data_IF_001806548241
#
_entry.id   IF_001806548241
#
_cell.length_a   1.000
_cell.length_b   1.000
_cell.length_c   1.000
_cell.angle_alpha   90.00
_cell.angle_beta   90.00
_cell.angle_gamma   90.00
#
_symmetry.space_group_name_H-M   'P 1'
#
loop_
_entity.id
_entity.type
_entity.pdbx_description
1 polymer ?
#
# COMPACT_ATOMS: atom_id res chain seq x y z
N UNK A 1 20.77 -16.92 -67.85
CA UNK A 1 20.06 -16.64 -66.76
C UNK A 1 18.78 -17.55 -66.99
N UNK A 2 19.38 -18.38 -65.01
CA UNK A 2 18.43 -19.28 -64.64
C UNK A 2 17.04 -19.51 -64.14
N UNK A 3 16.48 -20.23 -64.81
CA UNK A 3 14.87 -20.04 -64.99
C UNK A 3 14.88 -20.55 -63.39
N UNK A 4 14.34 -19.22 -62.92
CA UNK A 4 13.54 -19.73 -60.81
C UNK A 4 12.16 -20.43 -61.30
N UNK A 5 12.08 -21.48 -61.24
CA UNK A 5 10.66 -22.49 -61.23
C UNK A 5 9.58 -21.72 -60.60
N UNK A 6 8.59 -21.50 -61.47
CA UNK A 6 7.56 -20.71 -60.60
C UNK A 6 6.80 -20.94 -59.51
N UNK A 7 7.21 -22.33 -60.03
CA UNK A 7 6.66 -23.51 -58.46
C UNK A 7 7.42 -23.23 -56.81
N UNK A 8 8.33 -22.48 -57.09
CA UNK A 8 9.36 -22.62 -56.64
C UNK A 8 9.04 -21.31 -55.37
N UNK A 9 8.61 -20.30 -56.28
CA UNK A 9 9.17 -19.05 -55.72
C UNK A 9 7.17 -18.90 -55.26
N UNK A 10 6.24 -19.87 -55.82
CA UNK A 10 5.05 -19.91 -54.97
C UNK A 10 5.56 -20.25 -53.45
N UNK A 11 5.65 -21.58 -53.41
CA UNK A 11 6.20 -21.99 -52.29
C UNK A 11 6.82 -21.37 -51.23
N UNK A 12 7.58 -20.75 -51.77
CA UNK A 12 8.71 -19.80 -51.06
C UNK A 12 7.33 -18.71 -50.55
N UNK A 13 6.64 -18.26 -51.16
CA UNK A 13 5.67 -16.96 -50.87
C UNK A 13 4.40 -17.86 -49.51
N UNK A 14 3.99 -19.05 -49.80
CA UNK A 14 2.96 -19.70 -48.83
C UNK A 14 3.58 -19.98 -47.65
N UNK A 15 5.43 -20.16 -47.46
CA UNK A 15 5.74 -20.05 -46.20
C UNK A 15 5.93 -19.52 -45.39
N UNK A 16 5.29 -17.54 -46.01
CA UNK A 16 5.72 -16.27 -45.70
C UNK A 16 4.50 -16.06 -45.13
N UNK A 17 3.40 -17.19 -44.75
CA UNK A 17 2.19 -16.79 -44.09
C UNK A 17 2.06 -17.30 -43.16
N UNK A 18 2.60 -18.18 -42.22
CA UNK A 18 2.70 -19.65 -41.50
C UNK A 18 3.03 -18.77 -40.23
N UNK A 19 3.33 -17.58 -40.15
CA UNK A 19 3.82 -17.39 -38.70
C UNK A 19 2.96 -16.09 -37.75
N UNK A 20 1.89 -16.12 -38.45
CA UNK A 20 1.44 -14.63 -37.49
C UNK A 20 0.52 -15.04 -36.10
N UNK A 21 -0.06 -16.68 -36.36
CA UNK A 21 -0.58 -16.45 -34.57
C UNK A 21 0.63 -17.32 -33.89
N UNK A 22 1.80 -17.64 -34.01
CA UNK A 22 2.85 -17.78 -33.10
C UNK A 22 3.63 -16.58 -32.63
N UNK A 23 3.36 -15.48 -33.14
CA UNK A 23 3.98 -14.12 -32.16
C UNK A 23 2.35 -13.46 -31.34
N UNK A 24 1.04 -13.32 -32.04
CA UNK A 24 0.17 -13.42 -30.98
C UNK A 24 0.36 -14.34 -29.67
N UNK A 25 1.57 -14.12 -28.48
CA UNK A 25 1.15 -14.37 -27.52
C UNK A 25 -0.03 -14.03 -26.74
N UNK A 26 -0.74 -13.65 -26.64
CA UNK A 26 -1.74 -13.61 -26.21
C UNK A 26 -1.35 -14.12 -24.44
N UNK A 27 -0.93 -13.37 -23.70
CA UNK A 27 -0.47 -13.11 -22.57
C UNK A 27 -1.50 -13.84 -21.57
N UNK A 28 -1.86 -14.86 -21.12
CA UNK A 28 -2.93 -15.80 -20.74
C UNK A 28 -3.36 -14.73 -19.20
N UNK A 29 -2.43 -14.32 -18.86
CA UNK A 29 -2.21 -13.24 -18.02
C UNK A 29 -3.35 -12.10 -18.09
N UNK A 30 -2.93 -11.21 -18.79
CA UNK A 30 -3.86 -10.03 -19.10
C UNK A 30 -5.62 -10.20 -19.53
N UNK A 31 -5.50 -11.37 -20.35
CA UNK A 31 -7.08 -11.29 -20.38
C UNK A 31 -8.21 -12.07 -19.43
N UNK A 32 -7.27 -12.79 -18.28
CA UNK A 32 -7.61 -13.33 -17.19
C UNK A 32 -7.48 -11.51 -16.06
N UNK A 33 -7.03 -11.00 -16.07
CA UNK A 33 -6.64 -9.80 -15.51
C UNK A 33 -7.81 -8.81 -16.54
N UNK A 34 -8.10 -8.32 -17.22
CA UNK A 34 -9.04 -8.14 -17.64
C UNK A 34 -10.53 -8.40 -17.20
N UNK A 35 -10.65 -9.93 -17.30
CA UNK A 35 -11.63 -10.35 -16.85
C UNK A 35 -12.02 -10.24 -15.44
N UNK A 36 -11.77 -10.25 -14.21
CA UNK A 36 -10.90 -9.85 -12.97
C UNK A 36 -12.08 -9.10 -13.15
N UNK A 37 -11.53 -7.39 -13.62
CA UNK A 37 -12.12 -6.17 -13.35
C UNK A 37 -13.49 -5.62 -14.20
N UNK A 38 -13.85 -6.41 -14.63
CA UNK A 38 -15.45 -7.01 -15.20
C UNK A 38 -16.67 -6.42 -13.79
N UNK A 39 -15.99 -7.13 -13.34
CA UNK A 39 -17.06 -7.14 -12.28
C UNK A 39 -17.00 -6.57 -10.73
N UNK A 40 -17.77 -5.36 -10.37
CA UNK A 40 -17.77 -5.54 -8.49
C UNK A 40 -16.64 -6.60 -8.00
N UNK A 41 -17.12 -7.71 -7.64
CA UNK A 41 -16.50 -8.94 -7.22
C UNK A 41 -14.98 -8.83 -7.43
N UNK A 42 -14.41 -8.56 -8.53
CA UNK A 42 -13.16 -8.90 -8.69
C UNK A 42 -12.20 -7.21 -8.68
N UNK A 43 -12.92 -6.28 -8.36
CA UNK A 43 -12.25 -5.01 -7.44
C UNK A 43 -11.91 -5.57 -6.31
N UNK A 44 -12.89 -5.94 -5.86
CA UNK A 44 -13.11 -6.26 -4.20
C UNK A 44 -11.91 -7.50 -3.84
N UNK A 45 -11.81 -8.10 -4.97
CA UNK A 45 -10.56 -9.49 -5.18
C UNK A 45 -9.72 -9.01 -5.04
N UNK A 46 -9.46 -8.04 -6.25
CA UNK A 46 -7.97 -7.23 -6.13
C UNK A 46 -7.62 -6.60 -5.02
N UNK A 47 -8.66 -6.00 -4.39
CA UNK A 47 -8.27 -4.85 -2.79
C UNK A 47 -7.34 -5.90 -2.18
N UNK A 48 -8.44 -7.51 -1.91
CA UNK A 48 -8.22 -8.17 -0.67
C UNK A 48 -6.68 -8.66 -1.33
N UNK A 49 -6.54 -8.77 -2.50
CA UNK A 49 -5.20 -9.36 -3.17
C UNK A 49 -3.87 -8.09 -2.33
N UNK A 50 -4.18 -7.18 -2.61
CA UNK A 50 -3.08 -5.72 -1.89
C UNK A 50 -2.95 -6.41 -0.52
N UNK A 51 -4.72 -6.22 0.34
CA UNK A 51 -3.92 -6.39 1.75
C UNK A 51 -3.44 -7.56 2.16
N UNK A 52 -3.56 -9.05 1.33
CA UNK A 52 -3.46 -10.12 1.92
C UNK A 52 -1.31 -9.87 1.18
N UNK A 53 -1.16 -8.97 0.16
CA UNK A 53 0.09 -8.97 0.09
C UNK A 53 1.34 -8.09 0.91
N UNK A 54 0.20 -6.71 1.68
CA UNK A 54 1.01 -6.31 2.91
C UNK A 54 0.57 -6.97 4.14
N UNK A 55 -0.09 -8.43 4.60
CA UNK A 55 -0.51 -8.57 5.88
C UNK A 55 1.31 -9.76 5.96
N UNK A 56 2.06 -9.99 4.74
CA UNK A 56 2.70 -10.67 4.64
C UNK A 56 4.36 -10.48 5.48
N UNK A 57 5.03 -11.34 6.12
CA UNK A 57 6.11 -11.01 7.00
C UNK A 57 7.23 -10.00 6.24
N UNK A 58 7.36 -10.08 5.09
CA UNK A 58 8.24 -9.02 4.55
C UNK A 58 7.84 -7.92 4.17
N UNK A 59 6.42 -7.58 4.84
CA UNK A 59 5.86 -6.32 4.60
C UNK A 59 5.29 -6.12 6.01
N UNK A 60 3.77 -5.79 6.17
CA UNK A 60 2.97 -5.33 7.56
C UNK A 60 3.00 -6.30 8.58
N UNK A 61 3.58 -7.47 7.86
CA UNK A 61 3.13 -9.16 8.99
C UNK A 61 4.24 -8.93 10.39
N UNK A 62 5.09 -8.38 9.73
CA UNK A 62 6.40 -8.18 10.49
C UNK A 62 7.01 -7.13 10.13
N UNK A 63 7.91 -6.78 9.34
CA UNK A 63 9.24 -5.87 8.81
C UNK A 63 8.91 -4.77 8.87
N UNK A 64 7.72 -4.11 8.35
CA UNK A 64 7.52 -2.59 8.99
C UNK A 64 6.78 -2.82 10.10
N UNK A 65 6.50 -3.28 10.80
CA UNK A 65 5.82 -3.23 11.76
C UNK A 65 6.86 -3.42 13.31
N UNK A 66 6.84 -4.42 14.11
CA UNK A 66 7.33 -5.16 14.52
C UNK A 66 9.03 -5.55 14.66
N UNK A 67 9.40 -5.68 12.84
CA UNK A 67 10.75 -6.11 12.89
C UNK A 67 12.02 -5.95 12.80
N UNK A 68 11.91 -5.32 11.13
CA UNK A 68 13.12 -4.39 10.87
C UNK A 68 12.97 -2.64 11.23
N UNK A 69 11.88 -2.27 11.03
CA UNK A 69 11.70 -1.01 11.29
C UNK A 69 11.88 -0.67 12.98
N UNK A 70 11.31 -1.68 13.68
CA UNK A 70 11.82 -1.29 15.34
C UNK A 70 13.05 -1.51 15.67
N UNK A 71 13.91 -2.58 14.94
CA UNK A 71 15.30 -2.64 15.13
C UNK A 71 16.09 -1.13 14.55
N UNK A 72 15.60 -0.42 13.68
CA UNK A 72 16.20 0.31 12.99
C UNK A 72 15.45 1.61 14.21
N UNK A 73 14.70 1.40 14.80
CA UNK A 73 14.11 2.34 15.80
C UNK A 73 15.07 1.89 17.25
N UNK A 74 16.32 1.31 17.28
CA UNK A 74 16.52 0.95 18.57
C UNK A 74 15.36 0.19 20.06
N UNK A 75 14.71 -0.41 19.19
CA UNK A 75 13.36 -0.62 20.39
C UNK A 75 13.45 -2.17 21.22
N UNK A 76 14.53 -2.55 20.55
CA UNK A 76 14.76 -4.22 21.22
C UNK A 76 16.31 -3.71 22.14
N UNK A 77 16.64 -4.68 23.26
CA UNK A 77 17.75 -5.20 23.60
C UNK A 77 18.50 -5.93 22.43
N UNK A 78 19.72 -5.91 21.82
CA UNK A 78 20.07 -6.12 20.82
C UNK A 78 21.70 -6.87 21.54
N UNK A 79 21.79 -7.14 22.95
CA UNK A 79 22.82 -7.93 23.37
C UNK A 79 22.90 -9.34 23.00
N UNK A 80 21.54 -10.02 23.02
CA UNK A 80 21.63 -11.27 22.72
C UNK A 80 21.06 -12.27 21.36
N UNK A 81 20.96 -11.02 20.38
CA UNK A 81 20.20 -11.38 19.00
C UNK A 81 21.09 -12.08 18.09
N UNK A 82 20.70 -13.23 17.99
CA UNK A 82 21.71 -14.67 17.39
C UNK A 82 21.41 -13.98 15.71
N UNK A 83 20.67 -14.10 15.13
CA UNK A 83 19.94 -14.21 13.34
C UNK A 83 19.07 -12.69 13.10
N UNK A 84 19.57 -12.58 12.11
CA UNK A 84 18.60 -11.55 11.08
C UNK A 84 18.20 -10.34 10.91
N UNK A 85 18.04 -10.18 12.28
CA UNK A 85 18.73 -8.29 12.64
C UNK A 85 19.86 -7.58 12.37
N UNK A 86 20.55 -8.08 12.73
CA UNK A 86 22.30 -7.78 13.57
C UNK A 86 22.86 -6.60 12.62
N UNK A 87 22.96 -6.79 11.58
CA UNK A 87 23.37 -5.78 10.74
C UNK A 87 22.86 -4.52 10.80
N UNK A 88 21.58 -4.54 10.53
CA UNK A 88 20.45 -3.41 10.79
C UNK A 88 20.32 -2.90 12.17
N UNK A 89 20.38 -3.78 13.09
CA UNK A 89 20.53 -3.14 14.96
C UNK A 89 22.00 -2.34 14.55
N UNK A 90 22.95 -2.38 14.21
CA UNK A 90 24.43 -1.65 14.06
C UNK A 90 24.18 -0.78 12.75
N UNK A 91 23.61 -0.34 12.28
CA UNK A 91 23.37 0.43 10.84
C UNK A 91 24.31 0.01 9.87
N UNK A 92 24.64 -1.46 10.23
CA UNK A 92 25.83 -1.78 9.12
C UNK A 92 25.28 -2.21 7.28
N UNK A 93 24.85 -1.35 6.91
CA UNK A 93 24.05 -1.89 5.40
C UNK A 93 24.92 -1.95 4.31
N UNK A 94 26.49 -2.37 4.81
CA UNK A 94 27.21 -3.21 3.52
C UNK A 94 27.07 -4.38 3.77
N UNK A 95 26.96 -4.90 5.02
CA UNK A 95 26.50 -6.46 4.58
C UNK A 95 25.24 -7.33 4.36
N UNK A 96 25.62 -8.57 3.65
CA UNK A 96 24.77 -9.27 3.02
C UNK A 96 22.76 -9.25 3.64
N UNK A 97 23.06 -9.33 4.96
CA UNK A 97 21.65 -9.31 5.60
C UNK A 97 20.99 -8.36 5.48
N UNK A 98 21.58 -6.77 5.63
CA UNK A 98 20.90 -5.42 5.64
C UNK A 98 20.46 -5.30 3.98
N UNK A 99 21.39 -5.77 3.50
CA UNK A 99 21.14 -5.24 1.63
C UNK A 99 20.00 -6.47 1.22
N UNK A 100 19.93 -7.79 1.62
CA UNK A 100 18.48 -8.57 1.42
C UNK A 100 17.45 -7.62 1.83
N UNK A 101 17.74 -7.30 3.27
CA UNK A 101 16.50 -6.96 3.46
C UNK A 101 15.76 -5.16 2.94
N UNK A 102 16.97 -4.44 2.71
CA UNK A 102 16.16 -3.35 2.04
C UNK A 102 15.59 -3.58 0.61
N UNK A 103 16.16 -4.58 -0.17
CA UNK A 103 16.37 -4.69 -1.53
C UNK A 103 14.70 -5.59 -1.22
N UNK A 104 14.31 -6.56 -0.09
CA UNK A 104 13.17 -7.39 -0.21
C UNK A 104 12.37 -6.08 0.05
N UNK A 105 12.44 -4.73 0.85
CA UNK A 105 11.54 -3.74 1.39
C UNK A 105 11.21 -2.87 0.36
N UNK A 106 12.25 -2.78 -0.68
CA UNK A 106 11.85 -1.78 -1.88
C UNK A 106 11.12 -2.80 -2.81
N UNK A 107 11.56 -3.94 -3.03
CA UNK A 107 10.51 -4.51 -4.20
C UNK A 107 9.18 -5.20 -3.86
N UNK A 108 9.15 -5.31 -2.35
CA UNK A 108 7.59 -5.78 -2.23
C UNK A 108 6.77 -4.38 -1.90
N UNK A 109 7.58 -3.32 -1.44
CA UNK A 109 6.34 -2.04 -1.75
C UNK A 109 6.30 -1.36 -2.84
N UNK A 110 6.98 -1.44 -3.69
CA UNK A 110 6.58 -1.28 -5.06
C UNK A 110 6.11 -1.66 -6.28
N UNK A 111 6.20 -3.02 -5.47
CA UNK A 111 5.34 -4.51 -5.93
C UNK A 111 3.74 -4.23 -5.61
N UNK A 112 3.33 -4.00 -4.77
CA UNK A 112 2.00 -3.70 -4.17
C UNK A 112 1.72 -2.48 -4.24
N UNK A 113 2.52 -1.46 -5.07
CA UNK A 113 2.05 0.04 -5.43
C UNK A 113 1.61 0.13 -7.24
N UNK A 114 2.74 -1.32 -7.65
CA UNK A 114 1.75 -1.62 -8.69
C UNK A 114 0.47 -2.46 -8.93
N UNK A 115 0.20 -3.26 -7.96
CA UNK A 115 -0.89 -4.25 -7.57
C UNK A 115 -2.03 -2.87 -7.82
N UNK A 116 -1.83 -1.82 -6.93
CA UNK A 116 -2.66 -0.66 -6.43
C UNK A 116 -3.38 0.51 -7.42
N UNK A 117 -2.03 0.43 -8.24
CA UNK A 117 -1.95 1.21 -9.55
C UNK A 117 -2.86 0.97 -10.45
N UNK A 118 -2.48 -0.63 -10.66
CA UNK A 118 -3.58 -1.88 -11.46
C UNK A 118 -4.84 -1.48 -11.34
N UNK A 119 -5.49 -1.62 -9.80
CA UNK A 119 -6.89 -0.98 -9.73
C UNK A 119 -7.42 0.03 -10.01
N UNK A 120 -6.22 1.23 -9.47
CA UNK A 120 -6.98 2.51 -10.16
C UNK A 120 -7.22 2.95 -11.89
N UNK A 121 -6.13 1.69 -12.29
CA UNK A 121 -6.08 1.97 -14.20
C UNK A 121 -7.37 1.09 -14.69
N UNK A 122 -7.49 0.20 -13.46
CA UNK A 122 -8.96 -0.91 -14.62
C UNK A 122 -10.30 0.09 -13.60
N UNK A 123 -10.04 0.61 -12.81
CA UNK A 123 -10.99 1.79 -11.57
C UNK A 123 -11.38 2.77 -13.16
N UNK A 124 -10.57 3.53 -13.38
CA UNK A 124 -10.74 4.85 -14.48
C UNK A 124 -11.68 3.94 -15.79
N UNK A 125 -10.85 2.55 -16.25
CA UNK A 125 -11.31 2.06 -17.92
C UNK A 125 -12.77 1.11 -17.84
N UNK A 126 -13.09 0.49 -16.53
CA UNK A 126 -13.52 -0.69 -16.49
C UNK A 126 -14.75 -0.33 -15.24
N UNK A 127 -14.43 1.10 -14.26
CA UNK A 127 -15.31 1.20 -13.13
C UNK A 127 -16.99 1.09 -13.23
N UNK A 128 -17.39 1.65 -14.30
CA UNK A 128 -18.60 1.66 -14.42
C UNK A 128 -19.36 0.22 -14.67
N UNK A 129 -18.87 -0.89 -14.56
CA UNK A 129 -19.60 -1.83 -13.68
C UNK A 129 -19.52 -1.56 -12.51
N UNK A 130 -19.28 -1.36 -11.74
CA UNK A 130 -20.09 -1.16 -9.83
C UNK A 130 -20.91 0.34 -10.00
N UNK A 131 -21.61 0.16 -8.79
CA UNK A 131 -21.87 1.19 -8.42
C UNK A 131 -21.19 2.48 -7.83
N UNK A 132 -22.20 3.41 -8.07
CA UNK A 132 -21.25 4.79 -8.26
C UNK A 132 -20.29 4.58 -6.64
N UNK A 133 -21.37 4.80 -5.73
CA UNK A 133 -21.23 4.32 -4.25
C UNK A 133 -19.57 3.62 -3.72
N UNK A 134 -20.04 2.57 -4.54
CA UNK A 134 -18.76 1.06 -4.38
C UNK A 134 -17.31 1.53 -5.27
N UNK A 135 -17.52 2.21 -6.52
CA UNK A 135 -16.80 2.65 -7.10
C UNK A 135 -15.59 3.49 -6.47
N UNK A 136 -16.30 4.46 -5.53
CA UNK A 136 -15.88 5.86 -5.19
C UNK A 136 -14.83 5.11 -3.84
N UNK A 137 -15.68 4.42 -3.09
CA UNK A 137 -15.04 4.08 -2.19
C UNK A 137 -13.66 2.89 -2.60
N UNK A 138 -13.44 1.51 -3.72
CA UNK A 138 -12.67 1.32 -4.13
C UNK A 138 -11.58 2.41 -4.69
N UNK A 139 -11.75 3.16 -5.55
CA UNK A 139 -11.42 4.58 -5.67
C UNK A 139 -10.47 4.92 -4.59
N UNK A 140 -10.96 5.14 -3.55
CA UNK A 140 -10.71 5.97 -2.40
C UNK A 140 -9.56 4.81 -1.30
N UNK A 141 -9.89 3.72 -1.42
CA UNK A 141 -9.29 2.66 -0.58
C UNK A 141 -8.06 2.66 -1.23
N UNK A 142 -7.73 2.26 -3.18
CA UNK A 142 -6.66 2.06 -2.96
C UNK A 142 -5.89 3.51 -3.40
N UNK A 143 -5.84 4.62 -3.44
CA UNK A 143 -5.84 5.77 -3.40
C UNK A 143 -4.95 5.76 -1.81
N UNK A 144 -5.73 5.96 -0.81
CA UNK A 144 -4.94 5.93 0.33
C UNK A 144 -4.08 4.95 0.54
N UNK A 145 -3.98 3.65 0.15
CA UNK A 145 -3.09 2.28 -0.06
C UNK A 145 -1.49 3.05 -0.56
N UNK A 146 -2.29 3.60 -2.07
CA UNK A 146 -1.18 4.06 -2.87
C UNK A 146 -0.25 5.06 -1.80
N UNK A 147 -0.93 5.63 -1.08
CA UNK A 147 -0.10 7.28 -0.27
C UNK A 147 0.44 6.66 0.69
N UNK A 148 0.23 5.46 1.76
CA UNK A 148 0.35 4.73 2.22
C UNK A 148 1.79 4.09 2.40
N UNK A 149 2.12 3.31 1.48
CA UNK A 149 3.00 2.83 0.76
C UNK A 149 3.70 3.69 0.95
N UNK A 150 4.21 4.40 -0.20
CA UNK A 150 4.55 5.32 -0.99
C UNK A 150 5.14 6.40 0.52
N UNK A 151 4.37 6.60 1.37
CA UNK A 151 4.98 7.31 2.70
C UNK A 151 5.83 6.53 3.19
N UNK A 152 5.35 5.07 3.69
CA UNK A 152 6.67 4.69 4.48
C UNK A 152 7.86 4.24 3.53
N UNK A 153 7.87 3.88 2.26
CA UNK A 153 9.37 3.68 1.48
C UNK A 153 9.63 5.19 1.64
N UNK A 154 9.41 6.12 1.86
CA UNK A 154 9.98 7.58 1.57
C UNK A 154 10.78 7.53 3.16
N UNK A 155 10.07 7.84 4.28
CA UNK A 155 10.51 7.73 5.48
C UNK A 155 11.73 6.64 5.55
N UNK A 156 11.57 5.19 4.83
CA UNK A 156 13.19 4.29 4.82
C UNK A 156 14.30 4.71 4.18
N UNK A 157 13.73 5.10 2.85
CA UNK A 157 14.62 5.53 1.82
C UNK A 157 14.90 7.03 1.50
N UNK A 158 14.29 7.82 1.90
CA UNK A 158 14.62 9.41 1.13
C UNK A 158 15.39 10.14 2.57
N UNK A 159 15.93 11.10 2.10
CA UNK A 159 16.81 11.85 3.11
C UNK A 159 16.10 12.78 3.73
N UNK A 160 16.22 13.14 5.49
CA UNK A 160 15.22 13.55 6.24
C UNK A 160 14.85 15.16 5.24
N UNK A 161 13.56 15.52 5.34
CA UNK A 161 12.97 16.63 4.81
C UNK A 161 13.59 17.82 5.47
N UNK A 162 13.88 17.69 6.81
CA UNK A 162 14.49 19.03 7.40
C UNK A 162 15.76 19.44 6.86
N UNK A 163 16.44 18.30 6.43
CA UNK A 163 18.04 18.22 5.56
C UNK A 163 18.00 19.23 4.06
N UNK A 164 17.19 18.13 3.81
CA UNK A 164 16.93 19.23 2.34
C UNK A 164 15.59 18.90 1.25
N UNK A 165 14.91 19.32 1.64
CA UNK A 165 13.44 18.84 0.74
C UNK A 165 13.46 18.77 -0.82
N UNK A 166 14.57 19.29 -1.08
CA UNK A 166 14.49 19.80 -2.82
C UNK A 166 15.27 18.31 -3.40
N UNK A 167 16.05 17.46 -2.13
CA UNK A 167 16.68 16.35 -2.76
C UNK A 167 15.63 15.47 -3.24
N UNK A 168 16.35 14.72 -4.49
CA UNK A 168 16.06 13.35 -5.26
C UNK A 168 15.96 12.73 -4.51
N UNK A 169 14.86 12.02 -4.28
CA UNK A 169 14.51 10.84 -3.48
C UNK A 169 13.76 8.95 -3.97
N UNK A 170 12.78 9.46 -4.47
CA UNK A 170 12.17 8.08 -4.90
C UNK A 170 11.30 8.49 -6.15
N UNK A 171 10.89 7.70 -6.70
CA UNK A 171 9.97 7.35 -7.66
C UNK A 171 8.64 7.11 -7.05
N UNK A 172 7.46 8.21 -7.43
CA UNK A 172 6.37 8.28 -6.82
C UNK A 172 5.52 7.54 -8.01
N UNK A 173 5.57 6.42 -7.86
CA UNK A 173 5.00 5.69 -8.92
C UNK A 173 3.14 5.61 -9.06
N UNK A 174 2.65 6.22 -10.07
CA UNK A 174 0.74 6.48 -10.47
C UNK A 174 0.54 5.60 -11.52
N UNK A 175 1.17 5.01 -12.54
CA UNK A 175 0.64 4.64 -13.41
C UNK A 175 1.29 3.14 -13.53
N UNK A 176 0.34 2.00 -13.55
CA UNK A 176 0.46 0.86 -13.82
C UNK A 176 1.49 0.85 -15.29
N UNK A 177 2.50 -0.51 -14.93
CA UNK A 177 3.66 -0.16 -16.28
C UNK A 177 4.62 -0.81 -15.66
N UNK A 178 5.78 -1.11 -16.83
CA UNK A 178 7.11 -1.25 -16.77
C UNK A 178 7.84 -0.44 -16.80
N UNK A 179 7.57 0.88 -17.38
CA UNK A 179 8.11 2.02 -17.31
C UNK A 179 8.47 2.56 -16.26
N UNK A 180 10.36 3.18 -16.34
CA UNK A 180 10.69 3.83 -15.41
C UNK A 180 10.33 5.04 -14.89
N UNK A 181 9.68 4.87 -14.05
CA UNK A 181 9.33 6.62 -13.07
C UNK A 181 10.32 7.13 -12.92
N UNK A 182 10.40 8.70 -12.92
CA UNK A 182 11.55 9.41 -12.45
C UNK A 182 11.47 9.85 -11.13
N UNK A 183 12.90 10.30 -10.70
CA UNK A 183 12.76 10.03 -8.76
C UNK A 183 12.48 11.76 -8.73
N UNK A 184 11.66 12.57 -7.54
CA UNK A 184 11.23 13.48 -7.58
C UNK A 184 11.69 13.90 -6.29
N UNK A 185 11.41 15.44 -6.19
CA UNK A 185 12.04 15.64 -4.55
C UNK A 185 11.50 15.14 -3.66
N UNK A 186 11.93 15.36 -2.35
CA UNK A 186 10.72 15.05 -0.75
C UNK A 186 9.90 15.89 -1.14
N UNK A 187 9.67 17.16 -1.66
CA UNK A 187 8.70 18.14 -1.69
C UNK A 187 7.75 17.54 -2.39
N UNK A 188 8.10 17.20 -3.83
CA UNK A 188 7.28 16.98 -4.61
C UNK A 188 6.30 15.47 -3.81
N UNK A 189 7.18 14.53 -3.54
CA UNK A 189 6.90 13.12 -3.28
C UNK A 189 5.70 13.36 -2.18
N UNK A 190 5.99 13.45 -0.90
CA UNK A 190 5.27 14.20 0.22
C UNK A 190 3.61 14.81 -0.27
N UNK A 191 4.21 15.67 -1.31
CA UNK A 191 3.06 16.17 -1.87
C UNK A 191 1.58 15.33 -2.37
N UNK A 192 2.08 14.78 -3.31
CA UNK A 192 2.01 13.48 -4.25
C UNK A 192 1.15 12.35 -3.55
N UNK A 193 1.40 12.31 -1.83
CA UNK A 193 0.70 11.56 -1.06
C UNK A 193 -0.31 12.09 -0.94
N UNK A 194 0.13 13.59 -0.11
CA UNK A 194 -1.18 14.33 0.58
C UNK A 194 -2.30 14.57 -0.39
N UNK A 195 -1.95 14.79 -1.87
CA UNK A 195 -3.21 14.79 -3.09
C UNK A 195 -3.27 13.50 -3.28
N UNK A 196 -2.89 12.33 -3.18
CA UNK A 196 -3.90 10.64 -2.93
C UNK A 196 -4.12 10.82 -2.01
N UNK A 197 -4.07 11.21 -0.76
CA UNK A 197 -4.67 11.04 0.66
C UNK A 197 -6.25 12.23 0.40
N UNK A 198 -5.83 13.35 0.32
CA UNK A 198 -7.01 14.41 -0.24
C UNK A 198 -8.54 13.62 -0.95
N UNK A 199 -7.79 13.25 -2.19
CA UNK A 199 -8.77 12.28 -3.32
C UNK A 199 -9.25 11.42 -2.89
N UNK A 200 -8.61 10.58 -1.69
CA UNK A 200 -9.24 9.47 -1.46
C UNK A 200 -10.61 9.92 0.03
N UNK A 201 -10.28 10.82 0.22
CA UNK A 201 -11.17 11.14 1.42
C UNK A 201 -12.48 11.87 0.84
N UNK A 202 -12.29 12.82 0.06
CA UNK A 202 -13.40 12.86 -0.83
C UNK A 202 -14.29 11.85 -2.09
N UNK A 203 -13.21 10.57 -2.00
CA UNK A 203 -13.95 9.25 -2.85
C UNK A 203 -14.83 8.61 -1.22
N UNK A 204 -13.89 8.66 -0.25
CA UNK A 204 -14.71 8.03 1.11
C UNK A 204 -15.57 9.27 2.29
N UNK A 205 -16.28 9.94 1.22
CA UNK A 205 -17.68 10.76 2.24
C UNK A 205 -18.72 9.89 2.31
N UNK A 206 -18.85 9.28 1.79
CA UNK A 206 -19.97 7.79 2.10
C UNK A 206 -19.62 6.80 2.80
N UNK A 207 -18.33 6.59 3.19
CA UNK A 207 -17.49 5.43 3.58
C UNK A 207 -18.41 5.05 5.34
N UNK A 208 -18.53 3.23 4.99
CA UNK A 208 -19.51 3.06 6.35
C UNK A 208 -19.06 3.16 7.22
N UNK A 209 -17.64 3.60 7.95
CA UNK A 209 -17.09 3.80 8.98
C UNK A 209 -17.88 5.04 9.54
N UNK A 210 -18.22 5.53 9.00
CA UNK A 210 -19.00 7.18 9.02
C UNK A 210 -20.21 7.03 9.86
N UNK A 211 -20.93 5.86 9.78
CA UNK A 211 -21.99 5.43 10.57
C UNK A 211 -22.33 4.54 11.38
N UNK A 212 -21.28 3.60 11.13
CA UNK A 212 -21.22 2.69 12.19
C UNK A 212 -21.02 2.18 13.25
N UNK A 213 -21.39 2.13 14.71
CA UNK A 213 -20.59 1.71 15.78
C UNK A 213 -19.48 1.53 16.22
N UNK A 214 -18.88 1.65 16.85
CA UNK A 214 -17.59 1.76 17.11
C UNK A 214 -16.88 0.26 17.37
N UNK A 215 -16.12 -0.48 16.86
CA UNK A 215 -15.68 -1.76 17.34
C UNK A 215 -16.22 -2.43 18.43
N UNK A 216 -16.91 -3.20 19.03
CA UNK A 216 -16.59 -3.73 20.47
C UNK A 216 -16.06 -5.35 20.29
N UNK A 217 -15.43 -5.36 21.12
CA UNK A 217 -14.44 -6.60 21.59
C UNK A 217 -15.24 -7.56 21.90
N UNK A 218 -16.28 -6.99 23.11
CA UNK A 218 -16.93 -7.62 24.05
C UNK A 218 -18.17 -8.83 23.34
N UNK A 219 -17.50 -9.93 23.19
CA UNK A 219 -18.94 -11.00 22.17
C UNK A 219 -19.57 -10.78 20.93
N UNK A 220 -18.68 -9.65 20.14
CA UNK A 220 -19.20 -10.00 18.69
C UNK A 220 -19.13 -11.06 17.81
N UNK A 221 -20.11 -11.86 17.72
CA UNK A 221 -20.25 -12.41 16.54
C UNK A 221 -20.19 -11.49 15.21
N UNK A 222 -18.68 -11.84 14.53
CA UNK A 222 -18.42 -11.21 13.08
C UNK A 222 -19.54 -10.08 12.74
N UNK A 223 -19.45 -8.76 12.69
CA UNK A 223 -20.69 -8.16 12.19
C UNK A 223 -19.72 -7.59 10.66
N UNK A 224 -20.76 -6.88 10.02
CA UNK A 224 -20.17 -6.28 8.60
C UNK A 224 -19.39 -5.31 9.31
N UNK A 225 -19.62 -4.16 10.22
CA UNK A 225 -18.89 -4.05 10.82
C UNK A 225 -17.38 -3.85 10.66
N UNK A 226 -16.78 -5.44 11.14
CA UNK A 226 -15.45 -5.25 11.21
C UNK A 226 -14.86 -5.81 10.03
N UNK A 227 -15.49 -5.71 8.59
CA UNK A 227 -14.46 -5.88 7.67
C UNK A 227 -14.32 -4.32 7.25
N UNK A 228 -15.04 -3.32 7.63
CA UNK A 228 -14.46 -1.95 7.24
C UNK A 228 -13.44 -1.46 8.33
N UNK A 229 -13.46 -1.69 9.56
CA UNK A 229 -12.19 -1.94 10.49
C UNK A 229 -10.66 -2.40 9.98
N UNK A 230 -11.00 -3.73 9.06
CA UNK A 230 -9.66 -4.13 9.09
C UNK A 230 -9.25 -3.33 7.59
N UNK A 231 -10.01 -2.38 7.11
CA UNK A 231 -9.47 -2.36 5.75
C UNK A 231 -8.93 -0.54 6.37
N UNK A 232 -8.20 0.22 5.04
CA UNK A 232 -8.02 1.64 5.22
C UNK A 232 -9.70 2.79 5.21
N UNK A 233 -9.95 3.66 5.91
CA UNK A 233 -11.28 4.04 6.35
C UNK A 233 -10.83 5.45 5.92
N UNK A 234 -11.91 6.19 6.30
CA UNK A 234 -12.02 7.49 6.13
C UNK A 234 -10.87 8.35 7.03
N UNK A 235 -11.16 7.53 8.44
CA UNK A 235 -10.22 8.14 9.66
C UNK A 235 -8.99 7.63 10.06
N UNK A 236 -8.63 6.28 9.20
CA UNK A 236 -7.35 5.86 8.67
C UNK A 236 -6.36 7.00 8.12
N UNK A 237 -7.07 7.51 6.67
CA UNK A 237 -6.22 8.40 6.08
C UNK A 237 -6.38 9.69 6.40
N UNK A 238 -7.36 10.30 7.61
CA UNK A 238 -6.70 11.24 8.46
C UNK A 238 -5.61 11.11 9.25
N UNK A 239 -5.70 10.00 9.73
CA UNK A 239 -4.55 9.79 10.19
C UNK A 239 -3.04 9.42 9.56
N UNK A 240 -3.22 9.53 9.35
CA UNK A 240 -1.82 9.22 7.45
C UNK A 240 -1.86 10.26 7.21
N UNK A 241 -2.86 11.48 6.92
CA UNK A 241 -2.36 12.45 6.78
C UNK A 241 -1.52 13.51 7.65
N UNK A 242 -1.85 13.29 9.08
CA UNK A 242 -1.46 13.93 10.00
C UNK A 242 0.14 13.29 10.36
N UNK A 243 0.25 12.25 10.16
CA UNK A 243 1.55 11.87 10.08
C UNK A 243 2.48 12.50 8.81
N UNK A 244 2.17 12.34 7.96
CA UNK A 244 2.46 13.09 6.66
C UNK A 244 2.93 14.35 6.70
N UNK A 245 1.92 15.16 7.25
CA UNK A 245 2.31 16.61 8.25
C UNK A 245 3.21 16.96 9.13
N UNK A 246 3.10 15.77 10.09
CA UNK A 246 3.99 16.03 10.96
C UNK A 246 5.32 15.52 10.61
N UNK A 247 5.91 14.76 9.55
CA UNK A 247 7.04 14.44 9.05
C UNK A 247 7.33 15.02 8.21
N UNK A 248 6.49 16.28 7.28
CA UNK A 248 6.85 17.23 6.39
C UNK A 248 7.46 18.41 7.18
N UNK A 249 6.77 18.86 8.41
CA UNK A 249 6.80 19.98 9.15
C UNK A 249 7.52 21.15 8.72
N UNK A 250 6.52 21.66 7.56
CA UNK A 250 6.49 22.51 6.93
C UNK A 250 5.55 23.84 7.57
N UNK A 251 5.63 25.13 7.29
CA UNK A 251 4.98 26.13 7.71
C UNK A 251 3.42 25.60 7.86
N UNK A 252 2.84 25.65 9.16
CA UNK A 252 1.49 25.29 9.05
C UNK A 252 1.02 23.82 9.40
N UNK A 253 1.94 22.93 8.72
CA UNK A 253 1.61 21.39 8.71
C UNK A 253 1.37 21.22 10.22
N UNK A 254 2.11 21.64 11.40
CA UNK A 254 1.54 21.07 12.79
C UNK A 254 0.58 21.30 13.12
N UNK A 255 -0.46 22.54 13.02
CA UNK A 255 -2.23 22.94 12.79
C UNK A 255 -2.83 21.43 12.05
N UNK A 256 -2.52 21.89 10.81
CA UNK A 256 -3.14 20.43 9.81
C UNK A 256 -2.89 19.22 10.69
N UNK A 257 -2.03 18.97 10.86
CA UNK A 257 -1.81 17.33 11.68
C UNK A 257 -2.70 17.36 12.91
N UNK A 258 -2.61 18.30 14.15
CA UNK A 258 -3.39 18.33 15.12
C UNK A 258 -4.40 18.46 14.63
N UNK A 259 -5.37 19.23 13.67
CA UNK A 259 -6.37 19.75 13.71
C UNK A 259 -7.09 17.96 13.28
N UNK A 260 -6.30 17.11 11.76
CA UNK A 260 -6.88 16.02 11.60
C UNK A 260 -7.11 14.66 12.56
N UNK A 261 -5.93 15.10 13.50
CA UNK A 261 -5.76 13.93 14.70
C UNK A 261 -7.31 14.41 15.88
N UNK A 262 -7.58 15.64 16.44
CA UNK A 262 -8.23 16.25 16.59
C UNK A 262 -10.31 15.36 15.99
N UNK A 263 -9.95 15.38 15.19
CA UNK A 263 -11.67 15.32 14.51
C UNK A 263 -11.33 13.77 14.14
N UNK A 264 -10.08 12.70 14.36
CA UNK A 264 -10.45 11.53 14.80
C UNK A 264 -11.03 11.16 16.35
N UNK A 265 -10.31 11.85 17.08
CA UNK A 265 -10.65 11.63 18.26
C UNK A 265 -11.66 12.20 18.76
N UNK A 266 -12.38 13.09 17.57
CA UNK A 266 -13.85 13.52 18.10
C UNK A 266 -15.06 12.91 17.31
N UNK A 267 -14.27 12.22 16.52
CA UNK A 267 -15.79 10.93 15.74
C UNK A 267 -15.79 9.75 17.09
N UNK A 268 -15.19 10.17 18.26
CA UNK A 268 -15.36 8.89 19.28
C UNK A 268 -15.92 7.23 18.27
N UNK A 269 -15.30 7.39 17.49
CA UNK A 269 -15.00 5.73 16.89
C UNK A 269 -13.93 4.85 17.20
N UNK A 270 -13.37 5.47 17.91
CA UNK A 270 -11.87 4.46 18.52
C UNK A 270 -11.63 5.28 19.82
N UNK A 271 -11.76 4.29 21.09
CA UNK A 271 -11.38 4.39 22.33
C UNK A 271 -9.83 3.92 22.39
N UNK A 272 -9.67 4.93 23.18
CA UNK A 272 -8.47 5.03 24.11
C UNK A 272 -8.11 3.97 24.70
N UNK A 273 -7.06 2.93 24.52
CA UNK A 273 -6.61 1.89 25.47
C UNK A 273 -6.67 2.30 26.84
N UNK A 274 -7.94 1.40 27.10
CA UNK A 274 -7.92 1.46 28.39
C UNK A 274 -6.41 0.43 29.22
N UNK A 275 -5.32 1.38 30.17
CA UNK A 275 -4.38 0.39 30.76
C UNK A 275 -4.80 -0.93 31.56
N UNK A 276 -5.76 -0.44 32.44
CA UNK A 276 -5.91 -1.92 33.12
C UNK A 276 -6.10 -3.09 32.07
N UNK A 277 -7.34 -2.89 31.44
CA UNK A 277 -7.73 -3.70 29.77
C UNK A 277 -6.51 -4.49 29.46
N UNK A 278 -5.50 -3.95 28.46
CA UNK A 278 -4.55 -3.86 27.81
C UNK A 278 -3.08 -5.07 28.78
N UNK A 279 -3.05 -4.35 29.98
CA UNK A 279 -1.97 -4.61 30.88
C UNK A 279 -2.75 -5.20 31.95
N UNK A 280 -3.34 -6.63 32.00
CA UNK A 280 -4.39 -7.07 33.30
C UNK A 280 -3.43 -7.09 34.08
N UNK A 281 -3.44 -7.50 35.54
CA UNK A 281 -2.48 -8.32 36.14
C UNK A 281 -1.71 -9.64 36.10
N UNK A 282 -2.27 -10.33 35.20
CA UNK A 282 -2.31 -11.65 34.40
C UNK A 282 -1.86 -11.53 33.16
N UNK A 283 -0.43 -11.40 33.19
CA UNK A 283 0.56 -11.74 31.57
C UNK A 283 -0.33 -12.42 30.66
N UNK A 284 -0.78 -13.30 31.45
CA UNK A 284 -1.21 -14.12 30.08
C UNK A 284 -2.06 -13.98 29.53
N UNK A 285 -2.63 -12.97 29.59
CA UNK A 285 -4.13 -12.31 28.89
C UNK A 285 -3.80 -11.12 28.19
N UNK A 286 -2.16 -10.41 28.12
CA UNK A 286 -2.15 -9.40 27.74
C UNK A 286 -2.85 -10.01 25.70
N UNK A 287 -3.24 -9.01 25.15
CA UNK A 287 -3.76 -9.05 24.14
C UNK A 287 -3.11 -7.21 23.83
N UNK A 288 -2.34 -6.84 23.38
CA UNK A 288 -1.90 -5.75 22.89
C UNK A 288 -2.13 -5.60 21.49
N UNK A 289 -2.48 -6.33 20.70
CA UNK A 289 -2.54 -6.42 19.24
C UNK A 289 -3.50 -6.10 18.43
N UNK A 290 -4.82 -6.64 19.32
CA UNK A 290 -5.65 -6.15 19.04
C UNK A 290 -6.74 -5.35 20.03
N UNK A 291 -6.42 -3.87 20.41
CA UNK A 291 -6.59 -3.37 21.14
C UNK A 291 -7.51 -2.57 20.32
N UNK A 292 -8.48 -1.68 21.37
CA UNK A 292 -9.55 -0.88 21.01
C UNK A 292 -8.68 0.65 19.99
N UNK A 293 -7.85 0.97 20.17
CA UNK A 293 -6.73 1.82 19.77
C UNK A 293 -6.48 1.51 18.32
N UNK A 294 -6.61 0.35 18.17
CA UNK A 294 -6.41 0.39 16.89
C UNK A 294 -7.38 0.86 15.52
N UNK A 295 -6.99 1.63 14.55
CA UNK A 295 -7.75 2.54 13.52
C UNK A 295 -7.83 1.56 12.42
N UNK A 296 -6.81 0.50 12.52
CA UNK A 296 -6.67 -0.73 11.13
C UNK A 296 -5.77 -1.96 12.07
N UNK A 297 -6.80 -2.56 12.08
CA UNK A 297 -5.98 -4.57 12.49
C UNK A 297 -5.45 -4.69 10.62
N UNK A 298 -3.79 -4.85 10.85
CA UNK A 298 -2.87 -5.00 10.01
C UNK A 298 -3.55 -6.32 9.10
#
# INVERSE_FOLDING_TARGET
MKNININLLFVLLFLLTACSDWLDVDLVNEEEERKLFQTEQGFHEALAGVYSKMSKSEMYGATLTFGGVDVLGQVYDFSNMLTGYKSLSRYNYEEQEAKDWIESVWANGYYTIAMVNNILNYEQSQGDCMPEQVRQQVKGEALALRAWLHFDLWRLFAPSYSQDKMAECLPYSRVFGIEVQPLCSSEQFLNYCLVDCETALRCLEKDPVLSVTPYQIEGSTKNEADQYVARINYYAVKGLMARIYLTRNSAGDKVKARTLAEEVIASKKFALLDYTKSFPENADQWDILFSDEHIQNP
#
